data_IF_320482245608
#
_entry.id   IF_320482245608
#
_cell.length_a   1.000
_cell.length_b   1.000
_cell.length_c   1.000
_cell.angle_alpha   90.00
_cell.angle_beta   90.00
_cell.angle_gamma   90.00
#
_symmetry.space_group_name_H-M   'P 1'
#
loop_
_entity.id
_entity.type
_entity.pdbx_description
1 polymer ?
#
# COMPACT_ATOMS: atom_id res chain seq x y z
N UNK A 1 -9.60 -5.98 3.28
CA UNK A 1 -10.71 -6.93 2.43
C UNK A 1 -11.70 -5.57 1.99
N UNK A 2 -12.61 -6.54 1.18
CA UNK A 2 -13.95 -5.52 0.04
C UNK A 2 -14.71 -5.84 0.70
N UNK A 3 -15.99 -5.04 1.29
CA UNK A 3 -17.31 -5.47 1.14
C UNK A 3 -17.95 -5.52 0.15
N UNK A 4 -19.06 -6.47 -0.41
CA UNK A 4 -19.79 -6.63 -1.44
C UNK A 4 -20.92 -5.76 -1.56
N UNK A 5 -20.72 -4.40 -1.66
CA UNK A 5 -21.61 -3.46 -1.40
C UNK A 5 -21.43 -2.10 -2.95
N UNK A 6 -22.40 -1.66 -3.36
CA UNK A 6 -22.87 -0.66 -4.26
C UNK A 6 -21.37 0.37 -4.35
N UNK A 7 -21.07 0.57 -3.15
CA UNK A 7 -19.72 1.11 -2.50
C UNK A 7 -18.51 0.24 -2.34
N UNK A 8 -17.68 0.09 -3.16
CA UNK A 8 -16.63 -0.71 -2.62
C UNK A 8 -16.12 -0.12 -1.86
N UNK A 9 -16.15 -0.44 -0.73
CA UNK A 9 -14.98 0.88 0.56
C UNK A 9 -14.21 -0.52 0.92
N UNK A 10 -12.84 -0.40 1.34
CA UNK A 10 -11.86 -0.80 1.56
C UNK A 10 -11.64 -0.72 3.32
N UNK A 11 -11.76 -1.59 3.92
CA UNK A 11 -11.93 -1.96 5.42
C UNK A 11 -10.45 -2.80 5.64
N UNK A 12 -9.54 -1.89 6.66
CA UNK A 12 -8.29 -2.83 7.77
C UNK A 12 -8.69 -3.48 8.38
N UNK A 13 -8.76 -4.89 8.70
CA UNK A 13 -9.26 -5.65 9.70
C UNK A 13 -8.04 -5.85 10.51
N UNK A 14 -7.99 -6.01 11.79
CA UNK A 14 -7.02 -6.21 12.61
C UNK A 14 -7.58 -8.60 12.86
N UNK A 15 -6.58 -8.80 13.52
CA UNK A 15 -6.46 -10.43 13.50
C UNK A 15 -7.73 -11.11 14.21
N UNK A 16 -8.26 -9.94 15.23
CA UNK A 16 -9.59 -10.65 16.17
C UNK A 16 -10.66 -10.16 15.41
N UNK A 17 -10.59 -9.53 14.50
CA UNK A 17 -11.84 -9.22 13.07
C UNK A 17 -11.82 -10.03 12.34
N UNK A 18 -10.98 -10.72 11.91
CA UNK A 18 -10.60 -11.76 11.09
C UNK A 18 -10.97 -12.88 11.55
N UNK A 19 -10.86 -13.21 12.96
CA UNK A 19 -11.41 -14.30 13.48
C UNK A 19 -13.31 -14.96 13.07
N UNK A 20 -13.80 -13.38 13.24
CA UNK A 20 -15.56 -13.59 13.16
C UNK A 20 -15.55 -13.48 11.70
N UNK A 21 -15.02 -13.26 11.00
CA UNK A 21 -15.44 -12.64 9.93
C UNK A 21 -15.41 -13.99 8.66
N UNK A 22 -16.35 -13.99 7.61
CA UNK A 22 -16.18 -15.01 6.47
C UNK A 22 -15.11 -14.38 5.43
N UNK A 23 -14.25 -14.55 5.03
CA UNK A 23 -13.37 -13.88 3.79
C UNK A 23 -12.99 -14.90 2.68
N UNK A 24 -13.08 -14.34 1.87
CA UNK A 24 -13.49 -15.02 0.20
C UNK A 24 -11.82 -14.38 -0.58
N UNK A 25 -11.75 -15.50 -1.06
CA UNK A 25 -10.18 -15.23 -1.74
C UNK A 25 -10.09 -14.05 -3.11
N UNK A 26 -9.35 -13.22 -2.90
CA UNK A 26 -9.38 -12.25 -4.09
C UNK A 26 -9.27 -13.07 -5.85
N UNK A 27 -9.18 -13.99 -5.99
CA UNK A 27 -9.70 -14.23 -7.21
C UNK A 27 -11.29 -15.33 -7.66
N UNK A 28 -12.25 -14.60 -6.40
CA UNK A 28 -13.31 -15.02 -6.54
C UNK A 28 -14.23 -14.44 -7.76
N UNK A 29 -14.50 -14.88 -8.48
CA UNK A 29 -15.35 -13.98 -10.38
C UNK A 29 -16.18 -13.46 -9.86
N UNK A 30 -15.89 -11.98 -10.32
CA UNK A 30 -16.98 -11.45 -9.72
C UNK A 30 -17.36 -10.27 -11.45
N UNK A 31 -18.72 -9.86 -11.46
CA UNK A 31 -18.62 -9.14 -12.44
C UNK A 31 -18.83 -7.74 -12.70
N UNK A 32 -19.26 -6.84 -14.11
CA UNK A 32 -18.57 -5.34 -13.91
C UNK A 32 -19.15 -4.50 -12.71
N UNK A 33 -20.54 -4.89 -11.65
CA UNK A 33 -21.08 -4.23 -10.74
C UNK A 33 -20.51 -4.92 -9.36
N UNK A 34 -19.05 -5.60 -9.55
CA UNK A 34 -18.50 -6.28 -8.15
C UNK A 34 -19.47 -7.19 -7.19
N UNK A 35 -20.90 -8.00 -8.25
CA UNK A 35 -21.28 -9.02 -7.78
C UNK A 35 -20.48 -10.24 -7.83
N UNK A 36 -20.63 -11.09 -6.83
CA UNK A 36 -20.14 -12.73 -6.93
C UNK A 36 -21.23 -13.13 -8.01
N UNK A 37 -20.26 -14.28 -8.77
CA UNK A 37 -21.29 -14.76 -9.96
C UNK A 37 -20.92 -15.86 -10.24
N UNK A 38 -20.47 -16.79 -9.17
CA UNK A 38 -20.27 -18.51 -8.54
C UNK A 38 -21.48 -18.75 -7.82
N UNK A 39 -22.00 -19.74 -7.54
CA UNK A 39 -22.96 -20.50 -6.96
C UNK A 39 -22.00 -20.56 -5.30
N UNK A 40 -20.63 -21.07 -5.18
CA UNK A 40 -19.87 -21.27 -4.17
C UNK A 40 -18.84 -20.50 -4.14
N UNK A 41 -18.41 -19.67 -2.97
CA UNK A 41 -16.99 -19.24 -2.39
C UNK A 41 -16.27 -19.92 -1.71
N UNK A 42 -15.11 -19.94 -1.88
CA UNK A 42 -14.08 -20.80 -1.31
C UNK A 42 -13.50 -19.11 -0.20
N UNK A 43 -14.42 -19.49 0.77
CA UNK A 43 -13.47 -19.13 2.24
C UNK A 43 -12.63 -19.01 3.17
N UNK A 44 -11.93 -18.38 4.02
CA UNK A 44 -11.40 -18.81 5.51
C UNK A 44 -12.36 -18.44 5.83
N UNK A 45 -12.38 -18.93 7.22
CA UNK A 45 -13.82 -18.65 8.20
C UNK A 45 -11.93 -18.47 9.26
N UNK A 46 -12.41 -17.85 10.87
CA UNK A 46 -11.16 -17.28 11.78
C UNK A 46 -11.59 -18.91 12.20
N UNK A 47 -10.28 -19.18 12.53
CA UNK A 47 -10.11 -20.25 13.90
C UNK A 47 -9.77 -21.68 13.07
N UNK A 48 -10.38 -21.96 11.64
CA UNK A 48 -9.78 -23.02 10.69
C UNK A 48 -8.45 -22.57 9.92
N UNK A 49 -8.30 -24.10 10.20
CA UNK A 49 -6.79 -24.27 9.27
C UNK A 49 -7.35 -24.87 7.79
N UNK A 50 -8.48 -25.10 7.61
CA UNK A 50 -9.03 -25.40 5.98
C UNK A 50 -10.20 -24.56 5.61
N UNK A 51 -9.61 -24.21 4.02
CA UNK A 51 -10.81 -23.67 3.15
C UNK A 51 -12.15 -24.39 3.32
N UNK A 52 -13.06 -23.29 3.28
CA UNK A 52 -14.63 -24.04 3.22
C UNK A 52 -15.53 -23.55 1.99
N UNK A 53 -16.26 -23.99 1.63
CA UNK A 53 -17.31 -23.71 0.41
C UNK A 53 -18.46 -23.07 1.10
N UNK A 54 -18.68 -21.81 1.21
CA UNK A 54 -19.98 -20.85 1.56
C UNK A 54 -20.82 -20.69 -0.06
N UNK A 55 -22.14 -19.89 0.49
CA UNK A 55 -23.26 -19.27 -0.50
C UNK A 55 -22.28 -17.64 -0.54
N UNK A 56 -22.61 -17.32 -1.80
CA UNK A 56 -22.17 -15.51 -2.21
C UNK A 56 -22.79 -14.81 -1.03
N UNK A 57 -23.94 -14.92 0.16
CA UNK A 57 -24.55 -14.30 0.49
C UNK A 57 -23.86 -14.46 2.12
N UNK A 58 -23.50 -15.44 2.47
CA UNK A 58 -22.33 -15.73 3.73
C UNK A 58 -21.42 -14.70 3.69
N UNK A 59 -21.05 -14.48 2.35
CA UNK A 59 -19.35 -14.13 2.24
C UNK A 59 -19.54 -12.04 3.25
N UNK A 60 -18.37 -11.79 3.84
CA UNK A 60 -18.79 -10.83 4.09
C UNK A 60 -17.60 -9.75 3.60
N UNK A 61 -16.17 -10.25 3.46
CA UNK A 61 -15.55 -9.75 3.04
C UNK A 61 -15.08 -10.75 1.75
N UNK A 62 -14.05 -10.00 0.72
CA UNK A 62 -12.56 -10.85 -0.08
C UNK A 62 -11.59 -9.84 0.13
N UNK A 63 -10.69 -10.52 -0.15
CA UNK A 63 -8.81 -10.55 -0.46
C UNK A 63 -9.07 -9.43 -1.40
N UNK A 64 -8.22 -8.67 -0.69
CA UNK A 64 -7.81 -7.28 -2.13
C UNK A 64 -7.40 -7.95 -3.57
N UNK A 65 -6.58 -8.92 -2.84
CA UNK A 65 -4.77 -8.93 -4.03
C UNK A 65 -4.55 -9.90 -3.61
N UNK A 66 -3.95 -11.60 -4.36
CA UNK A 66 -3.38 -12.17 -3.92
C UNK A 66 -1.58 -11.51 -3.45
N UNK A 67 -1.53 -10.58 -3.68
CA UNK A 67 -0.24 -9.89 -3.60
C UNK A 67 -0.02 -9.34 -2.49
N UNK A 68 -1.44 -9.69 -1.60
CA UNK A 68 -0.80 -9.36 0.10
C UNK A 68 -0.15 -10.05 0.67
N UNK A 69 0.62 -10.92 0.18
CA UNK A 69 1.44 -11.81 0.79
C UNK A 69 3.22 -11.67 0.71
N UNK A 70 3.05 -10.55 0.10
CA UNK A 70 4.10 -10.13 -0.81
C UNK A 70 4.89 -9.01 0.26
N UNK A 71 5.80 -8.32 0.26
CA UNK A 71 6.43 -7.06 1.41
C UNK A 71 6.49 -5.92 0.75
N UNK A 72 6.42 -4.63 1.07
CA UNK A 72 7.13 -3.66 0.50
C UNK A 72 7.43 -3.76 -0.37
N UNK A 73 8.67 -4.46 0.09
CA UNK A 73 10.54 -4.19 -0.21
C UNK A 73 10.47 -5.31 -1.81
N UNK A 74 9.61 -6.55 -1.46
CA UNK A 74 9.62 -7.55 -2.28
C UNK A 74 8.64 -6.86 -3.32
N UNK A 75 7.39 -6.58 -3.30
CA UNK A 75 6.76 -5.87 -4.88
C UNK A 75 7.55 -4.35 -5.41
N UNK A 76 8.55 -4.55 -5.03
CA UNK A 76 9.22 -3.24 -5.81
C UNK A 76 10.24 -3.89 -6.76
N UNK A 77 10.68 -5.21 -6.19
CA UNK A 77 11.21 -6.15 -7.42
C UNK A 77 10.76 -6.37 -8.68
N UNK A 78 11.36 -6.10 -9.98
CA UNK A 78 10.38 -6.41 -11.57
C UNK A 78 11.15 -7.53 -11.36
N UNK A 79 9.99 -8.56 -12.36
CA UNK A 79 10.03 -9.93 -12.41
C UNK A 79 10.37 -10.82 -11.30
N UNK A 80 9.56 -10.16 -10.51
CA UNK A 80 10.00 -11.40 -9.29
C UNK A 80 9.79 -12.74 -9.41
N UNK A 81 8.53 -13.15 -9.98
CA UNK A 81 8.25 -14.29 -10.40
C UNK A 81 9.45 -15.14 -11.05
N UNK A 82 10.12 -14.61 -11.82
CA UNK A 82 11.61 -15.24 -12.31
C UNK A 82 12.57 -15.75 -11.18
N UNK A 83 12.51 -15.05 -10.45
CA UNK A 83 13.57 -15.07 -9.46
C UNK A 83 13.58 -16.07 -8.62
N UNK A 84 14.67 -17.07 -8.15
CA UNK A 84 14.53 -18.04 -6.70
C UNK A 84 14.15 -17.47 -5.32
N UNK A 85 13.60 -17.96 -4.45
CA UNK A 85 13.21 -17.74 -3.58
C UNK A 85 14.07 -16.86 -2.68
N UNK A 86 15.46 -17.49 -2.18
CA UNK A 86 16.97 -16.86 -2.12
C UNK A 86 17.57 -15.62 -2.55
N UNK A 87 17.15 -15.56 -4.10
CA UNK A 87 17.61 -14.88 -4.73
C UNK A 87 17.01 -13.09 -4.49
N UNK A 88 15.80 -13.48 -4.01
CA UNK A 88 14.45 -12.55 -3.81
C UNK A 88 14.56 -11.94 -2.69
N UNK A 89 14.74 -12.75 -1.84
CA UNK A 89 15.26 -12.33 -0.21
C UNK A 89 16.61 -11.44 0.19
N UNK A 90 17.25 -11.59 -0.77
CA UNK A 90 18.85 -10.96 -0.55
C UNK A 90 18.58 -9.53 -1.55
N UNK A 91 17.95 -9.45 -2.65
CA UNK A 91 17.12 -8.54 -3.07
C UNK A 91 16.68 -7.59 -2.46
N UNK A 92 15.50 -8.24 -1.68
CA UNK A 92 14.71 -6.99 -0.64
C UNK A 92 15.58 -6.55 0.70
N UNK A 93 16.43 -7.47 1.29
CA UNK A 93 17.64 -6.89 1.91
C UNK A 93 18.32 -5.86 1.64
N UNK A 94 18.88 -6.26 0.18
CA UNK A 94 19.77 -4.96 -0.37
C UNK A 94 19.14 -3.87 -0.17
N UNK A 95 17.68 -3.51 -0.92
CA UNK A 95 16.84 -2.49 -1.41
C UNK A 95 16.82 -1.68 -0.11
N UNK A 96 17.32 -2.41 1.35
CA UNK A 96 16.91 -1.43 2.43
C UNK A 96 18.09 -1.02 2.79
N UNK A 97 19.02 -1.12 2.23
CA UNK A 97 20.67 -0.68 2.28
C UNK A 97 21.29 0.36 0.76
N UNK A 98 19.72 0.97 0.27
CA UNK A 98 20.13 1.54 -0.74
C UNK A 98 20.69 2.85 -0.04
N UNK A 99 21.37 3.53 -1.02
CA UNK A 99 21.92 4.53 -0.58
C UNK A 99 21.58 5.91 -1.65
N UNK A 100 21.06 7.11 -0.95
CA UNK A 100 20.35 8.32 -1.97
C UNK A 100 21.37 8.55 -2.60
N UNK A 101 20.77 8.91 -3.87
CA UNK A 101 21.19 9.85 -5.05
C UNK A 101 21.32 10.98 -4.93
N UNK A 102 22.55 11.56 -5.34
CA UNK A 102 22.48 13.27 -5.73
C UNK A 102 21.45 13.55 -6.59
N UNK A 103 21.43 12.61 -7.91
CA UNK A 103 20.59 12.66 -8.88
C UNK A 103 20.08 11.74 -8.80
N UNK A 104 18.59 11.24 -8.48
CA UNK A 104 17.61 10.17 -8.61
C UNK A 104 17.28 10.41 -10.13
N UNK A 105 16.93 9.41 -10.46
CA UNK A 105 16.22 9.00 -11.86
C UNK A 105 15.27 8.41 -11.64
N UNK A 106 14.29 8.01 -12.54
CA UNK A 106 13.02 7.01 -12.35
C UNK A 106 13.44 6.11 -12.99
N UNK A 107 12.89 4.94 -12.31
CA UNK A 107 13.60 3.29 -13.09
C UNK A 107 12.93 3.06 -14.60
N UNK A 108 13.99 2.50 -15.22
CA UNK A 108 13.20 1.93 -16.92
C UNK A 108 11.99 1.00 -16.60
N UNK A 109 12.59 0.07 -16.07
CA UNK A 109 11.69 -0.89 -15.77
C UNK A 109 11.40 -0.80 -14.04
N UNK A 110 10.16 -0.70 -14.31
CA UNK A 110 9.37 -0.76 -12.55
C UNK A 110 8.26 -1.97 -12.51
N UNK A 111 7.86 -2.14 -11.38
CA UNK A 111 6.72 -2.22 -10.49
C UNK A 111 5.16 -1.91 -10.84
N UNK A 112 5.37 -0.85 -10.84
CA UNK A 112 4.13 0.60 -10.90
C UNK A 112 4.03 0.44 -9.62
N UNK A 113 4.39 0.00 -8.11
CA UNK A 113 4.38 0.36 -6.78
C UNK A 113 5.48 1.35 -6.63
N UNK A 114 6.11 1.65 -7.05
CA UNK A 114 7.17 2.73 -6.87
C UNK A 114 6.81 4.11 -6.46
N UNK A 115 5.51 5.04 -7.22
CA UNK A 115 4.85 5.90 -6.95
C UNK A 115 4.21 5.97 -5.67
N UNK A 116 3.52 4.79 -5.59
CA UNK A 116 2.67 4.85 -4.57
C UNK A 116 3.81 4.57 -2.74
N UNK A 117 4.47 3.64 -2.74
CA UNK A 117 5.45 3.61 -2.07
C UNK A 117 5.94 4.77 -1.48
N UNK A 118 6.62 5.91 -2.63
CA UNK A 118 7.58 6.99 -2.07
C UNK A 118 6.41 8.43 -1.55
N UNK A 119 4.93 8.12 -1.86
CA UNK A 119 3.89 8.73 -1.51
C UNK A 119 3.79 8.58 0.31
N UNK A 120 3.23 7.45 0.61
CA UNK A 120 2.92 6.89 1.87
C UNK A 120 4.13 6.35 2.43
N UNK A 121 5.84 6.62 2.15
CA UNK A 121 6.82 6.77 3.03
C UNK A 121 6.75 7.69 4.27
N UNK A 122 5.93 9.11 3.60
CA UNK A 122 6.66 10.27 4.24
C UNK A 122 7.86 11.03 3.65
N UNK A 123 8.81 10.63 3.23
CA UNK A 123 10.16 10.40 2.71
C UNK A 123 10.05 12.02 1.45
N UNK A 124 8.43 12.47 1.16
CA UNK A 124 8.51 13.41 0.32
C UNK A 124 6.79 13.58 0.97
N UNK A 125 7.13 14.88 1.22
CA UNK A 125 6.01 16.16 1.84
C UNK A 125 5.06 16.29 0.90
N UNK A 126 3.78 15.35 0.57
CA UNK A 126 2.61 15.85 -0.90
C UNK A 126 2.02 16.96 0.08
N UNK A 127 1.43 18.07 -1.14
CA UNK A 127 0.41 18.82 -0.69
C UNK A 127 -1.20 18.35 -0.72
N UNK A 128 -1.85 18.49 0.40
CA UNK A 128 -3.17 18.23 0.21
C UNK A 128 -3.66 18.77 -0.72
N UNK A 129 -3.96 20.17 -0.77
CA UNK A 129 -4.47 21.28 -1.85
C UNK A 129 -3.84 21.77 -2.78
N UNK A 130 -4.51 22.26 -3.53
CA UNK A 130 -4.35 22.75 -4.50
C UNK A 130 -3.51 24.83 -4.13
N UNK A 131 -2.92 24.95 -4.71
CA UNK A 131 -2.41 26.37 -3.60
C UNK A 131 -0.93 26.88 -4.49
N UNK A 132 -0.63 28.15 -3.69
CA UNK A 132 0.86 29.11 -4.17
C UNK A 132 1.73 28.86 -2.67
N UNK A 133 2.48 28.43 -2.91
CA UNK A 133 3.92 28.71 -1.62
C UNK A 133 3.57 29.89 -1.40
N UNK A 134 3.21 30.60 -0.29
CA UNK A 134 3.35 31.71 0.46
C UNK A 134 4.67 31.87 1.42
N UNK A 135 5.22 31.06 2.15
CA UNK A 135 6.57 30.89 3.16
C UNK A 135 7.51 29.89 2.42
N UNK A 136 8.44 29.46 2.16
CA UNK A 136 9.43 28.45 2.35
C UNK A 136 10.40 28.68 3.29
N UNK A 137 10.63 27.71 4.69
CA UNK A 137 11.84 27.97 5.53
C UNK A 137 12.58 26.77 5.56
N UNK A 138 13.26 26.84 6.72
CA UNK A 138 14.68 25.83 6.25
C UNK A 138 13.49 24.43 7.58
N UNK A 139 12.63 25.13 8.11
CA UNK A 139 11.66 24.10 8.78
C UNK A 139 10.15 23.45 8.20
N UNK A 140 9.36 24.62 7.57
CA UNK A 140 8.30 24.09 7.13
C UNK A 140 8.02 25.04 5.93
N UNK A 141 7.37 24.43 5.03
CA UNK A 141 6.79 25.13 3.43
C UNK A 141 4.95 25.34 4.00
N UNK A 142 4.66 26.64 3.75
CA UNK A 142 3.21 27.32 3.92
C UNK A 142 2.79 27.25 2.49
N UNK A 143 1.75 26.82 2.57
CA UNK A 143 0.66 26.78 1.37
C UNK A 143 -0.46 27.58 1.18
N UNK A 144 -0.48 28.58 0.78
CA UNK A 144 -2.24 29.33 0.22
C UNK A 144 -2.89 28.73 -0.79
N UNK A 145 -4.02 27.80 -0.34
CA UNK A 145 -5.03 27.20 -1.07
C UNK A 145 -5.63 28.51 -1.77
N UNK A 146 -6.48 28.00 -2.87
CA UNK A 146 -7.54 29.40 -3.71
C UNK A 146 -8.82 29.71 -2.72
N UNK A 147 -8.85 28.59 -1.85
CA UNK A 147 -10.71 29.41 -0.74
C UNK A 147 -9.73 30.19 0.30
N UNK A 148 -7.89 30.36 0.28
CA UNK A 148 -7.94 31.46 1.03
C UNK A 148 -7.25 30.69 2.47
N UNK A 149 -7.24 29.91 2.93
CA UNK A 149 -6.64 28.87 3.94
C UNK A 149 -5.19 28.33 3.57
N UNK A 150 -4.80 28.93 4.97
CA UNK A 150 -2.91 28.17 4.60
C UNK A 150 -2.83 26.88 5.46
N UNK A 151 -2.27 25.95 4.66
CA UNK A 151 -2.03 24.83 5.38
C UNK A 151 -0.11 25.13 5.60
N UNK A 152 0.27 24.46 6.88
CA UNK A 152 1.58 24.84 7.25
C UNK A 152 2.38 22.78 7.40
N UNK A 153 3.32 22.84 6.19
CA UNK A 153 3.59 21.47 6.21
C UNK A 153 5.37 21.62 6.65
N UNK A 154 5.38 21.08 7.89
CA UNK A 154 6.44 20.93 9.09
C UNK A 154 7.39 20.18 7.70
N UNK A 155 8.98 20.49 7.74
CA UNK A 155 10.11 19.33 7.32
C UNK A 155 10.61 18.79 8.24
N UNK A 156 10.95 17.38 8.15
CA UNK A 156 11.83 16.30 8.61
C UNK A 156 13.03 16.29 8.70
N UNK A 157 13.77 16.89 9.11
CA UNK A 157 15.20 17.52 9.20
C UNK A 157 16.08 16.37 10.05
N UNK A 158 17.40 15.66 9.52
CA UNK A 158 18.39 15.15 10.03
C UNK A 158 17.40 14.07 11.12
N UNK A 159 16.64 13.02 10.63
CA UNK A 159 16.69 12.05 11.07
C UNK A 159 17.40 10.55 10.43
N UNK A 160 17.55 10.10 11.63
CA UNK A 160 18.02 8.93 11.10
C UNK A 160 17.02 7.69 10.85
N UNK A 161 16.62 6.90 10.40
CA UNK A 161 16.11 5.31 10.25
C UNK A 161 16.67 4.17 10.65
N UNK A 162 15.87 3.30 11.41
CA UNK A 162 16.59 2.12 11.90
C UNK A 162 17.71 1.42 11.16
N UNK A 163 17.60 1.72 9.82
CA UNK A 163 18.81 1.28 8.65
C UNK A 163 19.87 2.34 8.61
N UNK A 164 19.90 2.84 8.68
CA UNK A 164 21.07 3.90 8.72
C UNK A 164 20.38 4.95 7.60
N UNK A 165 19.29 5.11 7.00
CA UNK A 165 18.64 5.87 6.35
C UNK A 165 18.81 6.98 6.88
N UNK A 166 19.08 8.30 6.24
CA UNK A 166 19.19 9.97 6.49
C UNK A 166 17.90 10.33 5.83
N UNK A 167 17.24 11.00 7.37
CA UNK A 167 15.96 11.78 6.13
C UNK A 167 16.37 13.42 6.53
N UNK A 168 16.24 14.14 5.44
CA UNK A 168 16.72 15.52 5.24
C UNK A 168 15.43 16.08 4.56
N UNK A 169 14.57 16.69 4.83
CA UNK A 169 13.57 17.06 3.70
C UNK A 169 13.66 18.68 3.11
N UNK A 170 13.74 19.46 1.87
CA UNK A 170 14.25 20.53 1.88
C UNK A 170 13.58 21.14 0.08
#
# INVERSE_FOLDING_TARGET
AYVTTDECDRDYLSADDEEVNTIGQATTPMDAKGQITTELVEVRQGGSESYTYVHPDDVNYLDVSPMQIVSISTSLIPFLEHDDANRALMGSNMQRQAVPLIKPQAPLVGTGMEWRVATDSGQVVMSETDGVVSESTSDHVTVLSEDGETTEYPLTKFVRSNQGTSINQH
#
